data_IF_873515608297
#
_entry.id   IF_873515608297
#
_cell.length_a   1.000
_cell.length_b   1.000
_cell.length_c   1.000
_cell.angle_alpha   90.00
_cell.angle_beta   90.00
_cell.angle_gamma   90.00
#
_symmetry.space_group_name_H-M   'P 1'
#
loop_
_entity.id
_entity.type
_entity.pdbx_description
1 polymer ?
#
# COMPACT_ATOMS: atom_id res chain seq x y z
N UNK A 1 7.89 2.80 10.93
CA UNK A 1 7.61 3.93 9.83
C UNK A 1 7.53 5.11 11.15
N UNK A 2 8.11 6.25 10.93
CA UNK A 2 8.01 7.50 12.00
C UNK A 2 7.62 8.60 11.43
N UNK A 3 6.10 8.45 10.98
CA UNK A 3 5.51 9.40 9.84
C UNK A 3 4.30 10.13 11.04
N UNK A 4 3.38 11.18 10.53
CA UNK A 4 2.24 11.46 11.34
C UNK A 4 1.00 10.74 10.25
N UNK A 5 1.10 10.67 9.22
CA UNK A 5 0.27 10.11 8.32
C UNK A 5 0.90 9.02 7.64
N UNK A 6 0.10 7.77 7.07
CA UNK A 6 0.60 7.04 6.45
C UNK A 6 -0.20 6.95 5.43
N UNK A 7 0.67 6.87 3.30
CA UNK A 7 -0.58 6.18 2.63
C UNK A 7 -0.74 4.58 2.29
N UNK A 8 -1.62 3.86 2.76
CA UNK A 8 -1.48 2.62 2.33
C UNK A 8 -2.05 2.04 0.64
N UNK A 9 -1.24 1.13 -0.14
CA UNK A 9 -1.39 1.20 -1.42
C UNK A 9 -1.05 -0.61 -1.26
N UNK A 10 -1.91 -1.07 -2.09
CA UNK A 10 -1.51 -2.32 -2.88
C UNK A 10 -1.22 -2.38 -4.24
N UNK A 11 -0.22 -3.07 -4.65
CA UNK A 11 0.62 -2.97 -5.72
C UNK A 11 0.50 -4.89 -6.47
N UNK A 12 -0.24 -4.49 -7.62
CA UNK A 12 -0.22 -5.58 -8.23
C UNK A 12 1.01 -5.52 -8.99
N UNK A 13 2.25 -6.51 -8.87
CA UNK A 13 3.39 -6.68 -10.19
C UNK A 13 3.13 -7.47 -11.02
N UNK A 14 1.75 -7.84 -11.25
CA UNK A 14 1.89 -8.75 -12.59
C UNK A 14 0.95 -7.60 -13.62
N UNK A 15 0.89 -6.34 -13.15
CA UNK A 15 0.16 -5.71 -14.14
C UNK A 15 1.06 -4.06 -14.33
N UNK A 16 2.08 -4.16 -13.09
CA UNK A 16 1.97 -2.53 -12.54
C UNK A 16 1.43 -1.63 -11.98
N UNK A 17 0.38 -2.47 -11.29
CA UNK A 17 -0.91 -1.29 -11.25
C UNK A 17 -0.90 -1.14 -9.64
N UNK A 18 -1.02 0.11 -9.09
CA UNK A 18 -0.74 0.59 -7.45
C UNK A 18 -2.27 1.30 -7.28
N UNK A 19 -3.34 0.46 -6.50
CA UNK A 19 -3.85 0.66 -6.32
C UNK A 19 -3.86 1.60 -4.19
N UNK A 20 -4.12 2.69 -4.49
CA UNK A 20 -4.50 3.26 -3.01
C UNK A 20 -5.45 2.92 -2.37
N UNK A 21 -5.46 2.63 -1.15
CA UNK A 21 -6.64 1.82 -0.37
C UNK A 21 -7.20 3.05 0.72
N UNK A 22 -5.75 3.87 1.53
CA UNK A 22 -6.37 4.72 3.08
C UNK A 22 -5.23 5.82 3.11
N UNK A 23 -5.63 6.62 3.26
CA UNK A 23 -4.88 7.29 4.86
C UNK A 23 -5.01 7.57 5.79
N UNK A 24 -4.11 6.96 6.59
CA UNK A 24 -4.83 7.14 7.87
C UNK A 24 -3.60 8.02 8.91
N UNK A 25 -3.65 7.90 10.29
CA UNK A 25 -2.56 8.33 11.13
C UNK A 25 -2.53 6.83 12.03
N UNK A 26 -1.02 7.03 11.80
CA UNK A 26 -0.17 5.79 12.22
C UNK A 26 -0.45 5.63 12.88
N UNK A 27 -1.16 5.55 14.21
CA UNK A 27 -1.47 5.56 15.31
C UNK A 27 -2.38 3.99 15.44
N UNK A 28 -1.70 2.75 15.93
CA UNK A 28 -2.92 1.42 15.96
C UNK A 28 -2.13 0.46 15.13
N UNK A 29 -2.92 -0.80 15.39
CA UNK A 29 -2.87 -2.25 14.29
C UNK A 29 -3.80 -1.38 13.86
N UNK A 30 -3.52 -1.91 12.35
CA UNK A 30 -4.17 -2.37 11.18
C UNK A 30 -3.86 -3.29 10.10
N UNK A 31 -4.90 -4.33 10.22
CA UNK A 31 -4.74 -5.39 9.54
C UNK A 31 -5.56 -5.30 8.13
N UNK A 32 -4.55 -5.67 7.28
CA UNK A 32 -4.95 -5.68 5.62
C UNK A 32 -4.94 -7.07 5.12
N UNK A 33 -6.43 -7.20 4.05
CA UNK A 33 -6.33 -7.95 2.94
C UNK A 33 -5.98 -7.58 1.46
N UNK A 34 -4.81 -8.71 0.86
CA UNK A 34 -5.21 -8.54 -0.44
C UNK A 34 -6.13 -8.43 -0.84
N UNK A 35 -6.61 -7.70 -2.16
CA UNK A 35 -7.45 -7.97 -3.28
C UNK A 35 -8.43 -8.89 -3.48
N UNK A 36 -7.40 -10.18 -4.22
CA UNK A 36 -7.51 -11.61 -4.29
C UNK A 36 -6.62 -12.36 -3.66
N UNK A 37 -6.69 -13.86 -3.77
CA UNK A 37 -5.79 -14.50 -3.00
C UNK A 37 -5.66 -15.78 -3.99
N UNK A 38 -4.88 -16.82 -3.57
CA UNK A 38 -4.70 -17.86 -4.22
C UNK A 38 -3.07 -17.85 -5.42
N UNK A 39 -3.08 -19.28 -6.04
CA UNK A 39 -1.65 -19.17 -6.91
C UNK A 39 -1.46 -17.97 -7.84
N UNK A 40 -0.33 -17.49 -7.68
CA UNK A 40 -0.01 -16.10 -9.30
C UNK A 40 -1.05 -15.32 -8.98
N UNK A 41 -1.47 -14.83 -7.22
CA UNK A 41 -2.28 -13.48 -7.58
C UNK A 41 -1.60 -13.18 -5.97
N UNK A 42 -0.24 -12.91 -6.08
CA UNK A 42 0.85 -11.93 -5.37
C UNK A 42 0.20 -10.43 -4.99
N UNK A 43 0.99 -9.97 -4.15
CA UNK A 43 0.34 -8.82 -3.84
C UNK A 43 1.38 -8.21 -2.92
N UNK A 44 1.58 -6.82 -3.23
CA UNK A 44 2.73 -5.94 -2.37
C UNK A 44 2.01 -4.97 -1.38
N UNK A 45 2.02 -5.02 -0.21
CA UNK A 45 1.77 -4.31 0.30
C UNK A 45 2.41 -2.85 1.07
N UNK A 46 2.55 -1.62 0.17
CA UNK A 46 3.46 -0.43 0.36
C UNK A 46 2.53 0.10 1.62
N UNK A 47 3.54 1.00 2.41
CA UNK A 47 3.20 1.57 3.25
C UNK A 47 3.82 2.45 3.59
N UNK A 48 3.65 4.02 3.29
CA UNK A 48 4.49 5.14 3.34
C UNK A 48 4.14 6.45 3.99
N UNK A 49 4.83 6.63 4.10
CA UNK A 49 4.73 8.62 4.92
C UNK A 49 4.62 9.37 3.83
N UNK A 50 3.21 9.71 3.56
CA UNK A 50 2.43 11.19 2.93
C UNK A 50 3.47 12.08 2.68
N UNK A 51 4.23 12.75 3.67
CA UNK A 51 5.01 13.43 3.84
C UNK A 51 6.17 13.97 3.11
N UNK A 52 6.65 12.79 2.55
CA UNK A 52 7.63 11.84 1.42
C UNK A 52 7.33 12.22 -0.11
N UNK A 53 6.27 12.29 -0.69
CA UNK A 53 5.47 12.39 -1.43
C UNK A 53 6.04 11.44 -2.76
N UNK A 54 6.30 9.77 -2.74
CA UNK A 54 6.76 8.75 -3.24
C UNK A 54 5.87 9.01 -4.71
N UNK A 55 6.85 8.94 -5.77
CA UNK A 55 5.62 8.36 -7.02
C UNK A 55 4.89 6.80 -6.56
N UNK A 56 3.94 6.77 -7.28
CA UNK A 56 3.26 5.67 -7.23
C UNK A 56 3.99 4.73 -8.20
N UNK A 57 4.15 3.27 -7.79
CA UNK A 57 4.93 2.49 -7.96
C UNK A 57 4.54 1.84 -9.38
N UNK A 58 4.96 1.82 -10.36
CA UNK A 58 4.58 0.79 -11.65
C UNK A 58 4.25 1.99 -13.21
N UNK A 59 5.02 3.24 -13.03
CA UNK A 59 4.33 4.53 -13.58
C UNK A 59 5.54 4.06 -14.37
#
# INVERSE_FOLDING_TARGET
>A
LNASQSKEIWFDPRYGISYVIHSSNTLGIQTYSPPTSGKGRDWILIIEDVAKEFALPGQ
#
